data_IF_935588642287
#
_entry.id   IF_935588642287
#
_cell.length_a   1.000
_cell.length_b   1.000
_cell.length_c   1.000
_cell.angle_alpha   90.00
_cell.angle_beta   90.00
_cell.angle_gamma   90.00
#
_symmetry.space_group_name_H-M   'P 1'
#
loop_
_entity.id
_entity.type
_entity.pdbx_description
1 polymer ?
#
# COMPACT_ATOMS: atom_id res chain seq x y z
N UNK A 1 -4.66 14.74 2.13
CA UNK A 1 -4.61 15.85 1.67
C UNK A 1 -4.53 16.12 0.35
N UNK A 2 -3.39 15.34 -0.06
CA UNK A 2 -2.68 14.93 -1.48
C UNK A 2 -4.42 14.31 -2.23
N UNK A 3 -5.37 13.79 -1.68
CA UNK A 3 -6.18 12.62 -2.23
C UNK A 3 -7.49 13.51 -3.27
N UNK A 4 -7.27 15.13 -2.54
CA UNK A 4 -8.26 15.57 -3.09
C UNK A 4 -7.68 16.12 -4.63
N UNK A 5 -7.05 15.90 -5.18
CA UNK A 5 -5.95 16.67 -6.42
C UNK A 5 -5.54 14.80 -7.07
N UNK A 6 -5.53 14.02 -6.62
CA UNK A 6 -5.90 12.43 -7.31
C UNK A 6 -6.78 11.51 -7.51
N UNK A 7 -8.10 12.15 -7.20
CA UNK A 7 -9.30 11.27 -7.03
C UNK A 7 -9.37 10.76 -8.33
N UNK A 8 -8.82 11.71 -9.73
CA UNK A 8 -9.40 10.49 -10.71
C UNK A 8 -8.18 9.47 -11.47
N UNK A 9 -7.00 9.51 -10.52
CA UNK A 9 -6.07 9.02 -11.10
C UNK A 9 -5.43 7.75 -9.79
N UNK A 10 -5.94 6.83 -9.83
CA UNK A 10 -6.57 6.03 -8.65
C UNK A 10 -5.18 5.61 -8.56
N UNK A 11 -4.19 4.85 -10.03
CA UNK A 11 -2.92 4.18 -9.90
C UNK A 11 -1.81 4.68 -9.51
N UNK A 12 -1.76 6.21 -9.93
CA UNK A 12 -0.86 7.30 -9.31
C UNK A 12 -1.15 7.29 -7.56
N UNK A 13 -2.94 7.53 -6.84
CA UNK A 13 -2.74 7.67 -5.97
C UNK A 13 -2.23 6.24 -5.16
N UNK A 14 -2.61 5.06 -5.21
CA UNK A 14 -1.97 3.69 -4.73
C UNK A 14 -0.43 3.85 -5.10
N UNK A 15 0.37 4.49 -5.96
CA UNK A 15 1.90 4.89 -6.20
C UNK A 15 2.26 5.35 -4.99
N UNK A 16 1.38 6.55 -4.36
CA UNK A 16 2.11 7.32 -3.86
C UNK A 16 1.79 7.06 -2.34
N UNK A 17 0.55 6.25 -1.88
CA UNK A 17 0.32 5.65 -0.78
C UNK A 17 1.03 4.50 -0.27
N UNK A 18 1.77 3.61 -1.46
CA UNK A 18 2.83 2.23 -1.35
C UNK A 18 4.06 3.42 -0.80
N UNK A 19 4.33 4.19 -1.07
CA UNK A 19 5.68 5.42 -0.67
C UNK A 19 4.82 5.90 0.75
N UNK A 20 4.00 6.23 0.63
CA UNK A 20 3.60 7.28 2.48
C UNK A 20 3.66 6.24 3.30
N UNK A 21 4.66 6.53 4.61
CA UNK A 21 4.59 5.50 5.74
C UNK A 21 3.83 6.47 6.57
N UNK A 22 3.50 6.05 7.82
CA UNK A 22 3.15 6.70 9.45
C UNK A 22 3.19 7.97 9.25
N UNK A 23 4.25 8.85 9.11
CA UNK A 23 4.19 9.94 9.38
C UNK A 23 3.26 10.69 7.96
N UNK A 24 2.78 10.12 7.26
CA UNK A 24 1.67 10.82 6.33
C UNK A 24 0.61 11.10 6.89
N UNK A 25 0.16 10.05 8.48
CA UNK A 25 -1.35 10.11 8.51
C UNK A 25 -1.76 10.64 9.65
N UNK A 26 -0.38 11.16 10.34
CA UNK A 26 -0.69 13.01 11.08
C UNK A 26 -1.11 13.69 11.07
N UNK A 27 -1.89 13.90 12.14
CA UNK A 27 -2.45 15.77 12.19
C UNK A 27 -1.23 16.23 11.68
N UNK A 28 -1.55 17.40 10.55
CA UNK A 28 -0.96 18.82 10.20
C UNK A 28 -1.33 19.74 11.22
N UNK A 29 -0.80 20.81 11.97
CA UNK A 29 -1.21 21.68 12.69
C UNK A 29 -1.88 23.18 11.47
N UNK A 30 -2.37 23.79 11.94
CA UNK A 30 -2.91 24.81 11.32
C UNK A 30 -1.55 25.60 10.49
N UNK A 31 -0.54 26.46 10.86
CA UNK A 31 0.76 26.92 9.98
C UNK A 31 1.01 25.80 9.11
N UNK A 32 1.25 24.13 9.37
CA UNK A 32 1.35 23.16 7.98
C UNK A 32 0.84 22.89 6.98
N UNK A 33 -0.80 23.35 7.18
CA UNK A 33 -1.51 23.16 6.44
C UNK A 33 -1.45 24.41 5.40
N UNK A 34 -1.38 25.54 5.71
CA UNK A 34 -0.90 26.66 5.11
C UNK A 34 0.30 26.72 4.07
N UNK A 35 0.81 25.62 4.44
CA UNK A 35 2.03 25.26 2.63
C UNK A 35 0.94 25.33 1.38
N UNK A 36 -0.08 25.04 1.52
CA UNK A 36 -0.66 24.91 0.37
C UNK A 36 -1.21 25.90 0.25
N UNK A 37 -0.88 26.60 -1.13
CA UNK A 37 -1.59 27.91 -1.61
C UNK A 37 -3.46 28.33 -1.32
N UNK A 38 -4.17 27.18 -1.51
CA UNK A 38 -5.30 26.94 -1.40
C UNK A 38 -5.91 27.17 -0.66
N UNK A 39 -5.24 26.58 0.84
CA UNK A 39 -5.23 26.66 2.42
C UNK A 39 -5.10 27.89 2.52
N UNK A 40 -4.08 28.67 2.27
CA UNK A 40 -3.40 30.20 3.10
C UNK A 40 -4.35 31.05 2.13
N UNK A 41 -4.62 31.15 1.15
CA UNK A 41 -5.84 32.32 0.75
C UNK A 41 -7.46 31.91 1.29
N UNK A 42 -7.93 30.78 1.48
CA UNK A 42 -8.70 30.03 2.37
C UNK A 42 -8.62 30.95 3.94
N UNK A 43 -7.62 30.99 4.45
CA UNK A 43 -7.67 31.39 5.85
C UNK A 43 -7.41 33.20 6.01
N UNK A 44 -6.48 33.64 4.62
CA UNK A 44 -6.67 35.41 5.20
C UNK A 44 -7.88 35.55 4.42
N UNK A 45 -9.08 34.62 3.70
CA UNK A 45 -10.50 35.34 3.10
C UNK A 45 -11.24 35.48 4.76
N UNK A 46 -10.83 34.45 5.56
CA UNK A 46 -11.47 34.37 6.60
C UNK A 46 -11.33 35.07 8.34
N UNK A 47 -9.53 35.61 7.62
CA UNK A 47 -9.05 36.50 8.30
C UNK A 47 -10.07 37.67 8.71
N UNK A 48 -9.54 37.96 10.43
CA UNK A 48 -10.36 39.19 10.83
C UNK A 48 -9.81 40.32 11.64
N UNK A 49 -9.40 41.79 11.64
CA UNK A 49 -8.70 42.39 11.98
C UNK A 49 -9.84 43.13 13.19
N UNK A 50 -9.16 42.91 14.24
CA UNK A 50 -10.08 43.62 15.44
C UNK A 50 -9.11 44.87 15.63
N UNK A 51 -10.04 46.08 15.91
CA UNK A 51 -9.47 46.88 16.30
C UNK A 51 -9.55 47.42 17.60
N UNK A 52 -8.80 48.73 18.04
CA UNK A 52 -8.67 48.67 19.48
C UNK A 52 -9.72 48.90 20.30
N UNK A 53 -10.77 49.33 19.28
CA UNK A 53 -12.38 49.61 19.85
C UNK A 53 -13.22 48.34 20.03
N UNK A 54 -12.72 47.31 19.62
CA UNK A 54 -12.70 45.93 19.20
C UNK A 54 -14.23 46.04 18.25
N UNK A 55 -14.08 46.90 17.22
CA UNK A 55 -14.54 46.67 15.67
C UNK A 55 -13.92 45.82 14.99
N UNK A 56 -15.00 44.62 14.02
CA UNK A 56 -13.95 43.30 13.28
C UNK A 56 -14.73 44.05 11.91
N UNK A 57 -13.75 43.66 11.14
CA UNK A 57 -13.71 44.35 10.01
C UNK A 57 -12.36 42.86 9.06
N UNK A 58 -13.00 42.73 8.09
CA UNK A 58 -12.27 41.57 7.36
C UNK A 58 -10.61 41.84 6.53
N UNK A 59 -9.95 41.15 7.05
CA UNK A 59 -8.24 41.35 6.49
C UNK A 59 -8.57 41.37 4.63
N UNK A 60 -9.04 40.56 3.88
CA UNK A 60 -9.46 40.76 2.62
C UNK A 60 -10.80 41.42 2.28
N UNK A 61 -10.67 42.26 1.12
CA UNK A 61 -11.87 42.57 1.04
C UNK A 61 -12.23 42.51 -0.39
N UNK A 62 -11.76 41.63 -1.06
CA UNK A 62 -12.32 40.89 -2.58
C UNK A 62 -11.26 39.82 -2.78
N UNK A 63 -11.71 38.62 -3.21
CA UNK A 63 -11.20 37.86 -4.53
C UNK A 63 -11.81 37.38 -5.03
N UNK A 64 -11.22 36.80 -5.97
CA UNK A 64 -11.36 36.82 -7.65
C UNK A 64 -10.55 36.04 -8.72
N UNK A 65 -10.78 35.16 -9.17
CA UNK A 65 -10.51 33.96 -9.98
C UNK A 65 -9.92 35.47 -11.15
N UNK A 66 -9.01 35.38 -11.44
CA UNK A 66 -7.96 35.82 -12.74
C UNK A 66 -8.26 34.99 -14.37
N UNK A 67 -8.38 33.82 -14.11
CA UNK A 67 -8.54 32.77 -14.47
C UNK A 67 -9.31 31.42 -13.97
N UNK A 68 -10.32 31.78 -14.47
CA UNK A 68 -11.66 31.01 -13.64
C UNK A 68 -11.05 29.27 -13.84
N UNK A 69 -11.02 28.60 -12.86
CA UNK A 69 -10.27 27.03 -12.85
C UNK A 69 -11.14 26.46 -13.21
N UNK A 70 -11.08 25.26 -14.69
CA UNK A 70 -11.34 24.65 -15.80
C UNK A 70 -12.31 23.66 -14.39
N UNK A 71 -13.81 23.72 -14.50
CA UNK A 71 -14.49 23.52 -13.53
C UNK A 71 -14.03 21.47 -13.52
N UNK A 72 -14.22 20.73 -12.68
CA UNK A 72 -14.11 19.71 -13.10
C UNK A 72 -14.69 18.52 -14.10
N UNK A 73 -15.98 19.22 -13.70
CA UNK A 73 -17.47 18.70 -14.61
C UNK A 73 -17.18 18.70 -15.70
N UNK A 74 -16.32 19.63 -16.83
CA UNK A 74 -16.16 19.63 -17.85
C UNK A 74 -14.88 18.50 -18.50
N UNK A 75 -13.98 17.91 -18.06
CA UNK A 75 -13.25 16.43 -17.94
C UNK A 75 -14.56 15.20 -17.59
N UNK A 76 -15.52 15.55 -17.45
CA UNK A 76 -16.26 14.30 -17.19
C UNK A 76 -17.25 14.04 -18.30
N UNK A 77 -17.36 14.89 -19.63
CA UNK A 77 -18.15 14.85 -20.68
C UNK A 77 -17.44 14.46 -21.67
N UNK A 78 -15.92 13.85 -21.79
CA UNK A 78 -15.72 12.59 -22.52
C UNK A 78 -14.63 12.00 -21.91
N UNK A 79 -15.07 10.36 -21.32
CA UNK A 79 -13.84 9.31 -20.70
C UNK A 79 -14.73 7.93 -21.07
N UNK A 80 -14.21 7.96 -22.18
CA UNK A 80 -14.58 6.48 -22.59
C UNK A 80 -14.15 5.69 -21.57
N UNK A 81 -14.75 5.20 -20.45
CA UNK A 81 -14.03 4.42 -19.50
C UNK A 81 -12.86 3.40 -20.22
N UNK A 82 -11.74 4.13 -19.78
CA UNK A 82 -10.43 3.25 -19.81
C UNK A 82 -10.19 2.07 -19.56
N UNK A 83 -9.54 1.06 -19.71
CA UNK A 83 -9.41 -0.54 -18.93
C UNK A 83 -8.58 -0.07 -18.09
N UNK A 84 -7.97 0.96 -17.92
CA UNK A 84 -7.38 1.47 -16.49
C UNK A 84 -8.36 1.89 -15.13
N UNK A 85 -9.82 3.01 -15.50
CA UNK A 85 -10.47 2.35 -15.02
C UNK A 85 -11.53 1.65 -14.21
N UNK A 86 -11.38 0.76 -14.80
CA UNK A 86 -12.26 -0.51 -15.08
C UNK A 86 -10.98 -1.32 -14.36
N UNK A 87 -9.66 -1.73 -14.38
CA UNK A 87 -8.75 -2.21 -13.29
C UNK A 87 -8.57 -1.41 -12.48
N UNK A 88 -9.37 -1.17 -11.17
CA UNK A 88 -8.57 -0.13 -10.29
C UNK A 88 -7.52 -0.86 -9.09
N UNK A 89 -6.89 -0.49 -8.75
CA UNK A 89 -5.60 -1.46 -7.66
C UNK A 89 -6.47 -1.65 -6.96
N UNK A 90 -7.96 -1.39 -6.12
CA UNK A 90 -8.78 -2.45 -5.36
C UNK A 90 -8.48 -3.83 -6.32
N UNK A 91 -9.59 -3.47 -7.29
CA UNK A 91 -9.76 -4.76 -8.00
C UNK A 91 -9.06 -5.33 -8.31
N UNK A 92 -8.02 -5.36 -8.83
CA UNK A 92 -6.66 -6.35 -9.25
C UNK A 92 -6.02 -6.85 -8.04
N UNK A 93 -5.64 -5.63 -6.93
CA UNK A 93 -5.23 -6.67 -6.06
C UNK A 93 -6.36 -7.81 -5.30
N UNK A 94 -7.73 -7.53 -5.48
CA UNK A 94 -8.52 -8.09 -5.27
C UNK A 94 -8.69 -9.96 -5.57
N UNK A 95 -8.60 -9.51 -7.25
CA UNK A 95 -8.52 -10.40 -8.02
C UNK A 95 -6.59 -11.62 -7.86
N UNK A 96 -5.81 -10.55 -7.54
CA UNK A 96 -4.55 -11.77 -7.10
C UNK A 96 -4.67 -12.19 -5.44
N UNK A 97 -5.85 -11.51 -4.87
CA UNK A 97 -6.29 -12.43 -3.27
C UNK A 97 -7.31 -13.48 -3.29
N UNK A 98 -7.84 -13.59 -4.75
CA UNK A 98 -8.54 -15.10 -5.16
C UNK A 98 -8.04 -16.00 -6.26
N UNK A 99 -6.94 -15.61 -6.63
CA UNK A 99 -6.36 -16.39 -7.59
C UNK A 99 -5.37 -16.97 -6.28
N UNK A 100 -4.87 -16.31 -5.27
CA UNK A 100 -4.44 -16.91 -4.11
C UNK A 100 -4.48 -17.73 -3.56
N UNK A 101 -6.15 -17.49 -3.22
CA UNK A 101 -6.57 -18.43 -2.49
C UNK A 101 -7.12 -19.66 -2.87
N UNK A 102 -7.47 -19.60 -4.67
CA UNK A 102 -7.40 -20.82 -5.59
C UNK A 102 -6.29 -22.11 -5.50
N UNK A 103 -5.03 -20.73 -5.65
CA UNK A 103 -3.95 -22.06 -5.40
C UNK A 103 -3.68 -22.30 -3.95
N UNK A 104 -4.05 -21.70 -3.01
CA UNK A 104 -3.83 -22.32 -1.27
C UNK A 104 -5.04 -23.49 -1.49
N UNK A 105 -6.05 -23.52 -2.24
CA UNK A 105 -7.00 -25.05 -2.30
C UNK A 105 -6.59 -26.03 -3.03
N UNK A 106 -6.05 -25.40 -4.20
CA UNK A 106 -5.38 -26.45 -5.28
C UNK A 106 -4.13 -27.28 -4.51
N UNK A 107 -3.34 -26.40 -4.05
CA UNK A 107 -2.30 -27.15 -2.87
C UNK A 107 -2.47 -27.79 -1.72
N UNK A 108 -3.64 -27.17 -0.91
CA UNK A 108 -4.37 -28.61 -0.47
C UNK A 108 -5.00 -29.73 -0.85
N UNK A 109 -5.33 -29.56 -1.98
CA UNK A 109 -6.13 -30.88 -2.44
C UNK A 109 -5.00 -31.69 -3.32
N UNK A 110 -3.95 -31.26 -3.61
CA UNK A 110 -2.83 -32.01 -4.34
C UNK A 110 -1.46 -32.42 -3.79
N UNK A 111 -1.49 -31.67 -2.19
CA UNK A 111 -0.50 -32.21 -1.89
C UNK A 111 1.09 -31.78 -2.21
N UNK A 112 0.79 -30.94 -2.72
CA UNK A 112 2.16 -29.97 -3.15
C UNK A 112 2.06 -29.09 -3.57
N UNK A 113 3.45 -28.58 -3.25
CA UNK A 113 3.76 -26.61 -3.76
C UNK A 113 3.36 -26.43 -4.86
N UNK A 114 3.37 -25.15 -5.45
CA UNK A 114 3.41 -24.78 -6.42
C UNK A 114 4.50 -23.51 -6.15
N UNK A 115 5.74 -24.04 -6.44
CA UNK A 115 6.69 -23.08 -6.06
C UNK A 115 6.90 -22.26 -7.04
N UNK A 116 6.32 -22.00 -8.44
CA UNK A 116 6.30 -20.69 -8.88
C UNK A 116 5.48 -20.05 -8.91
N UNK A 117 4.73 -20.05 -8.24
CA UNK A 117 3.69 -18.94 -7.58
C UNK A 117 4.27 -18.16 -6.08
N UNK A 118 5.07 -19.46 -5.81
CA UNK A 118 5.77 -18.77 -4.28
C UNK A 118 6.69 -17.68 -5.05
N UNK A 119 7.87 -18.00 -5.86
CA UNK A 119 8.95 -17.20 -6.63
C UNK A 119 8.20 -16.16 -7.41
N UNK A 120 7.22 -15.99 -8.08
CA UNK A 120 6.51 -14.55 -8.51
C UNK A 120 6.14 -13.68 -7.54
N UNK A 121 5.54 -14.27 -6.42
CA UNK A 121 5.38 -13.35 -5.11
C UNK A 121 6.32 -12.79 -4.21
N UNK A 122 7.64 -13.69 -4.10
CA UNK A 122 8.30 -13.36 -3.50
C UNK A 122 9.57 -11.79 -4.18
N UNK A 123 9.67 -12.72 -6.03
CA UNK A 123 10.44 -11.56 -6.87
C UNK A 123 9.56 -10.19 -6.24
N UNK A 124 8.57 -10.21 -6.84
CA UNK A 124 7.31 -9.03 -6.98
C UNK A 124 7.44 -7.79 -5.72
N UNK A 125 6.90 -8.61 -4.32
CA UNK A 125 7.34 -8.35 -2.92
C UNK A 125 8.28 -7.57 -2.90
N UNK A 126 9.41 -8.66 -3.01
CA UNK A 126 11.18 -7.97 -2.94
C UNK A 126 11.16 -7.18 -3.92
N UNK A 127 10.91 -6.97 -4.88
CA UNK A 127 11.49 -5.92 -5.90
C UNK A 127 10.77 -4.19 -5.22
N UNK A 128 9.13 -4.32 -4.66
CA UNK A 128 8.82 -3.28 -4.38
C UNK A 128 9.18 -3.29 -2.95
N UNK A 129 10.21 -3.91 -2.24
CA UNK A 129 10.75 -3.64 -1.16
C UNK A 129 12.44 -3.50 -1.18
N UNK A 130 13.02 -3.47 -2.55
CA UNK A 130 14.10 -2.33 -2.62
C UNK A 130 13.58 -0.97 -3.13
N UNK A 131 12.49 -0.79 -3.54
CA UNK A 131 11.98 0.65 -3.82
C UNK A 131 11.29 1.20 -2.25
N UNK A 132 10.84 0.07 -1.32
CA UNK A 132 10.93 0.82 -0.04
C UNK A 132 11.55 0.63 0.78
N UNK A 133 12.60 0.02 0.51
CA UNK A 133 14.00 0.32 1.42
C UNK A 133 14.84 1.55 0.54
N UNK A 134 15.19 1.67 -0.49
CA UNK A 134 15.40 3.30 -1.02
C UNK A 134 14.83 4.59 -0.31
N UNK A 135 13.55 4.78 -0.05
CA UNK A 135 12.95 5.76 0.31
C UNK A 135 13.53 5.98 2.04
N UNK A 136 13.64 4.46 2.60
CA UNK A 136 14.58 5.31 4.26
C UNK A 136 15.40 6.18 4.29
N UNK A 137 16.34 6.17 2.69
CA UNK A 137 17.48 6.37 3.02
C UNK A 137 17.10 8.21 2.16
N UNK A 138 16.01 8.56 1.83
CA UNK A 138 15.17 9.40 0.99
C UNK A 138 15.21 10.76 2.33
N UNK A 139 15.32 12.22 1.55
CA UNK A 139 15.12 13.11 2.96
C UNK A 139 13.90 13.59 3.02
N UNK A 140 13.10 12.76 2.08
CA UNK A 140 11.46 12.92 2.04
C UNK A 140 10.80 12.36 3.54
N UNK A 141 10.08 13.55 4.41
CA UNK A 141 10.14 13.23 5.68
C UNK A 141 9.09 12.42 5.92
N UNK A 142 8.33 12.01 4.86
CA UNK A 142 6.79 11.24 5.09
C UNK A 142 6.83 9.62 4.66
N UNK A 143 8.22 9.13 3.90
CA UNK A 143 8.49 7.89 3.20
C UNK A 143 9.57 7.31 4.70
N UNK A 144 10.27 7.98 5.43
CA UNK A 144 10.93 7.18 6.44
C UNK A 144 10.21 5.88 7.15
N UNK A 145 9.35 6.13 7.92
CA UNK A 145 8.58 4.96 8.19
C UNK A 145 7.80 4.15 7.97
N UNK A 146 7.36 3.48 6.83
CA UNK A 146 6.65 2.35 6.49
C UNK A 146 6.77 1.04 6.21
N UNK A 147 5.39 1.23 7.22
CA UNK A 147 4.69 -0.69 7.86
C UNK A 147 4.88 -1.30 6.43
N UNK A 148 3.81 -1.13 5.38
CA UNK A 148 3.89 -1.70 3.95
C UNK A 148 4.99 -2.49 3.45
N UNK A 149 6.88 -2.28 4.27
CA UNK A 149 7.94 -3.23 3.81
C UNK A 149 8.15 -4.51 4.60
N UNK A 150 7.08 -4.67 5.33
CA UNK A 150 6.64 -5.68 6.30
C UNK A 150 6.03 -7.17 5.03
N UNK A 151 5.23 -6.49 4.75
CA UNK A 151 4.60 -7.53 3.19
C UNK A 151 5.77 -7.63 2.24
N UNK A 152 6.21 -6.07 1.50
CA UNK A 152 7.05 -5.92 0.25
C UNK A 152 8.94 -5.98 1.28
N UNK A 153 8.62 -6.70 1.51
CA UNK A 153 9.96 -7.16 2.66
C UNK A 153 11.37 -7.53 0.93
N UNK A 154 12.31 -6.55 1.09
CA UNK A 154 13.44 -6.60 0.07
C UNK A 154 14.42 -7.57 0.23
N UNK A 155 14.20 -8.56 1.63
CA UNK A 155 15.17 -9.93 2.13
C UNK A 155 14.46 -10.95 1.19
N UNK A 156 13.05 -10.55 0.51
CA UNK A 156 12.34 -11.92 -0.37
C UNK A 156 13.12 -12.18 -1.86
N UNK A 157 13.53 -11.00 -2.39
CA UNK A 157 14.42 -11.03 -3.12
C UNK A 157 15.89 -12.45 -3.03
N UNK A 158 16.59 -11.72 -1.78
CA UNK A 158 17.30 -12.82 -1.45
C UNK A 158 16.97 -14.04 -1.03
N UNK A 159 15.91 -14.01 -0.32
CA UNK A 159 15.65 -15.47 0.36
C UNK A 159 14.53 -16.16 -0.57
N UNK A 160 14.16 -16.06 -1.90
CA UNK A 160 14.10 -16.15 -3.46
C UNK A 160 14.00 -17.55 -3.56
N UNK A 161 15.57 -17.65 -3.70
CA UNK A 161 16.09 -18.83 -4.18
C UNK A 161 16.03 -20.02 -3.41
N UNK A 162 16.17 -20.01 -2.15
CA UNK A 162 16.57 -20.79 -0.89
C UNK A 162 14.54 -20.95 -0.22
N UNK A 163 14.09 -20.12 -0.66
CA UNK A 163 12.47 -20.92 -0.99
C UNK A 163 11.75 -21.16 -1.70
N UNK A 164 12.06 -21.22 -2.99
CA UNK A 164 11.86 -22.11 -3.93
C UNK A 164 12.35 -23.41 -4.10
N UNK A 165 13.53 -23.58 -3.90
CA UNK A 165 13.98 -24.95 -3.58
C UNK A 165 13.87 -26.02 -2.41
N UNK A 166 13.55 -25.40 -1.63
CA UNK A 166 12.67 -25.54 0.03
C UNK A 166 11.27 -26.54 -0.85
N UNK A 167 10.43 -25.45 -1.36
CA UNK A 167 9.12 -25.85 -1.84
C UNK A 167 8.76 -26.66 -2.81
N UNK A 168 10.20 -26.77 -3.97
CA UNK A 168 10.37 -28.01 -5.05
C UNK A 168 10.72 -29.24 -4.56
N UNK A 169 11.03 -29.15 -3.23
CA UNK A 169 11.33 -30.86 -2.11
C UNK A 169 9.54 -30.34 -1.52
N UNK A 170 8.81 -29.82 -1.23
CA UNK A 170 7.71 -29.83 -0.59
C UNK A 170 8.04 -29.95 0.61
N UNK A 171 9.06 -28.89 1.10
CA UNK A 171 9.39 -28.28 2.52
C UNK A 171 8.97 -26.92 2.49
N UNK A 172 8.22 -27.36 3.88
CA UNK A 172 8.70 -25.24 3.97
C UNK A 172 10.00 -24.73 4.94
N UNK A 173 10.42 -23.62 3.65
CA UNK A 173 11.52 -23.01 4.73
C UNK A 173 11.26 -22.54 5.84
N UNK A 174 12.04 -22.12 7.00
CA UNK A 174 12.20 -20.62 7.76
C UNK A 174 11.68 -19.18 7.83
N UNK A 175 11.94 -19.28 6.85
CA UNK A 175 11.76 -17.54 5.82
C UNK A 175 10.08 -17.64 5.47
N UNK A 176 9.65 -18.59 4.86
CA UNK A 176 8.27 -18.42 4.89
C UNK A 176 7.23 -18.32 6.33
N UNK A 177 7.87 -18.48 7.71
CA UNK A 177 7.30 -18.19 8.87
C UNK A 177 7.77 -17.18 9.71
N UNK A 178 8.91 -17.04 8.91
CA UNK A 178 9.16 -15.16 9.31
C UNK A 178 8.41 -14.24 8.63
N UNK A 179 8.41 -14.46 7.36
CA UNK A 179 7.85 -14.00 6.58
C UNK A 179 6.04 -13.73 6.70
N UNK A 180 5.62 -14.80 7.26
CA UNK A 180 4.43 -14.61 8.27
C UNK A 180 3.85 -13.96 9.53
N UNK A 181 5.27 -13.92 10.25
CA UNK A 181 5.14 -13.39 11.43
C UNK A 181 5.19 -12.09 10.79
N UNK A 182 5.55 -11.24 9.81
CA UNK A 182 5.85 -9.95 9.14
C UNK A 182 4.72 -9.73 9.05
N UNK A 183 3.79 -10.59 8.24
CA UNK A 183 2.60 -9.94 7.92
C UNK A 183 1.38 -9.98 8.92
N UNK A 184 1.61 -10.77 10.39
CA UNK A 184 0.87 -10.46 11.24
C UNK A 184 1.42 -9.10 11.79
N UNK A 185 2.27 -8.71 11.73
CA UNK A 185 2.37 -7.56 12.59
C UNK A 185 2.06 -6.31 11.32
N UNK A 186 2.12 -6.33 10.00
CA UNK A 186 1.79 -5.37 8.98
C UNK A 186 0.21 -5.17 9.73
N UNK A 187 -0.81 -6.31 9.77
CA UNK A 187 -2.21 -6.34 9.61
C UNK A 187 -2.47 -5.50 11.40
N UNK A 188 -1.30 -6.01 12.12
CA UNK A 188 -1.59 -5.12 13.61
C UNK A 188 -0.90 -3.55 13.27
N UNK A 189 -0.36 -3.50 12.38
CA UNK A 189 0.30 -1.95 12.10
C UNK A 189 -1.09 -1.58 11.41
N UNK A 190 -1.93 -1.62 10.88
CA UNK A 190 -3.30 -0.95 10.42
C UNK A 190 -3.68 -0.41 11.25
N UNK A 191 -3.92 -0.29 12.31
CA UNK A 191 -4.24 0.73 13.48
C UNK A 191 -3.44 2.44 13.84
N UNK A 192 -2.34 1.95 12.81
CA UNK A 192 -1.19 3.04 12.93
C UNK A 192 -0.94 3.87 11.99
N UNK A 193 -1.13 2.88 10.24
CA UNK A 193 -1.04 3.25 9.37
C UNK A 193 -2.11 3.12 8.26
N UNK A 194 -2.20 3.79 7.65
CA UNK A 194 -3.09 3.40 6.45
C UNK A 194 -2.72 3.05 5.34
N UNK A 195 -2.61 2.18 4.97
CA UNK A 195 -1.94 1.52 3.95
C UNK A 195 -2.26 1.57 2.77
N UNK A 196 -1.88 1.62 1.16
CA UNK A 196 -2.15 1.32 -0.21
C UNK A 196 -3.63 0.78 -0.31
N UNK A 197 -3.96 0.86 -1.50
CA UNK A 197 -5.50 0.39 -1.72
C UNK A 197 -5.57 -1.49 -2.00
N UNK A 198 -5.94 -2.36 -1.37
CA UNK A 198 -5.72 -3.31 -1.49
C UNK A 198 -4.47 -4.14 -1.26
N UNK A 199 -3.32 -3.74 -0.29
CA UNK A 199 -2.26 -4.45 0.18
C UNK A 199 -2.65 -4.89 1.58
N UNK A 200 -3.86 -4.38 2.40
CA UNK A 200 -4.04 -5.65 3.50
C UNK A 200 -5.22 -6.39 3.00
N UNK A 201 -5.77 -6.79 1.60
CA UNK A 201 -6.34 -7.86 0.97
C UNK A 201 -5.52 -9.38 0.61
N UNK A 202 -4.37 -8.84 -0.17
CA UNK A 202 -3.25 -9.08 -0.36
C UNK A 202 -2.33 -10.08 0.56
N UNK A 203 -1.90 -9.12 2.05
CA UNK A 203 -1.77 -9.90 2.81
C UNK A 203 -2.59 -10.54 4.06
N UNK A 204 -3.94 -10.67 3.70
CA UNK A 204 -4.87 -11.56 4.18
C UNK A 204 -4.72 -12.88 3.28
N UNK A 205 -4.53 -12.49 2.00
CA UNK A 205 -4.67 -14.19 1.50
C UNK A 205 -2.97 -14.73 1.62
N UNK A 206 -2.41 -14.08 1.50
CA UNK A 206 -1.06 -14.77 1.56
C UNK A 206 -0.80 -15.13 3.14
N UNK A 207 -1.32 -14.45 3.68
CA UNK A 207 -1.10 -15.05 5.73
C UNK A 207 -2.01 -16.60 5.39
N UNK A 208 -3.04 -16.23 4.94
CA UNK A 208 -3.96 -17.75 5.38
C UNK A 208 -3.57 -18.79 4.26
N UNK A 209 -2.83 -18.37 3.00
CA UNK A 209 -2.06 -19.40 1.98
C UNK A 209 -0.83 -20.30 3.01
N UNK A 210 -0.06 -19.11 3.59
CA UNK A 210 1.17 -19.88 4.17
C UNK A 210 1.07 -20.64 5.20
N UNK A 211 -0.52 -20.11 6.37
CA UNK A 211 -0.61 -20.98 7.67
C UNK A 211 -1.26 -22.48 6.81
N UNK A 212 -1.85 -22.60 5.58
CA UNK A 212 -2.52 -23.68 5.65
C UNK A 212 -1.45 -24.78 4.72
N UNK A 213 -0.05 -23.74 3.56
CA UNK A 213 0.85 -24.57 3.79
C UNK A 213 1.90 -25.27 5.02
N UNK A 214 1.96 -24.24 5.79
CA UNK A 214 2.91 -24.67 6.87
C UNK A 214 1.78 -25.64 7.83
N UNK A 215 1.22 -25.75 7.76
CA UNK A 215 -0.11 -27.08 8.24
C UNK A 215 0.14 -28.01 7.59
N UNK A 216 -0.09 -27.87 6.42
CA UNK A 216 -0.09 -29.08 5.63
C UNK A 216 1.76 -30.25 5.50
N UNK A 217 1.99 -29.24 5.05
CA UNK A 217 3.61 -29.34 4.79
C UNK A 217 4.50 -29.60 6.02
N UNK A 218 4.05 -29.85 7.45
CA UNK A 218 4.95 -29.44 8.50
C UNK A 218 5.51 -30.96 9.00
N UNK A 219 4.53 -32.16 8.10
CA UNK A 219 5.49 -33.47 8.40
C UNK A 219 5.93 -34.21 7.49
N UNK A 220 6.17 -33.32 6.16
CA UNK A 220 6.66 -34.05 4.64
C UNK A 220 8.58 -34.40 4.76
N UNK A 221 8.90 -34.22 5.84
CA UNK A 221 10.68 -33.72 5.61
C UNK A 221 10.79 -35.53 6.61
N UNK A 222 9.94 -36.17 7.23
CA UNK A 222 10.59 -37.00 8.08
C UNK A 222 10.02 -38.16 6.99
N UNK A 223 10.16 -38.39 5.83
CA UNK A 223 9.82 -39.64 5.13
C UNK A 223 10.23 -39.33 4.01
N UNK A 224 11.78 -39.96 4.02
CA UNK A 224 12.21 -39.93 2.93
C UNK A 224 11.86 -41.46 2.74
N UNK A 225 11.82 -42.27 1.37
CA UNK A 225 11.55 -43.78 1.17
C UNK A 225 12.79 -44.05 1.16
N UNK A 226 13.50 -44.76 2.29
CA UNK A 226 14.34 -45.45 2.26
C UNK A 226 14.67 -46.10 0.75
N UNK A 227 15.86 -46.26 0.06
CA UNK A 227 16.40 -46.65 -1.11
C UNK A 227 17.06 -47.64 -0.53
#
# INVERSE_FOLDING_TARGET
>A
MIHNYNETHRWARFGNDLLLGVKADYYTTFEQQQFLPERLCADFERAHIISADGTKRNLVSSSFWLFEPTTKQQSIQQTNMGILDVFSPLVTFSILSILTLIIAIVEHQRKRIIWVFDASIMLTTGACGLLLFAMIFSQHPTVSLNLQILLLNPINIFMLYSVAKAAHKNRIHWWTKAWSALILLLLAGSFLQSYAEGITIVALSLLLRNISNIYTFKNTGSKQPEA
#
